data_IF_535491727801
#
_entry.id   IF_535491727801
#
_cell.length_a   1.000
_cell.length_b   1.000
_cell.length_c   1.000
_cell.angle_alpha   90.00
_cell.angle_beta   90.00
_cell.angle_gamma   90.00
#
_symmetry.space_group_name_H-M   'P 1'
#
loop_
_entity.id
_entity.type
_entity.pdbx_description
1 polymer ?
#
# COMPACT_ATOMS: atom_id res chain seq x y z
N UNK A 1 -27.37 -12.86 -30.59
CA UNK A 1 -25.98 -13.82 -30.16
C UNK A 1 -25.67 -12.81 -28.99
N UNK A 2 -25.73 -13.97 -28.21
CA UNK A 2 -25.75 -14.25 -26.70
C UNK A 2 -24.45 -14.40 -26.19
N UNK A 3 -23.39 -13.27 -25.82
CA UNK A 3 -21.95 -13.74 -25.04
C UNK A 3 -22.39 -14.22 -23.90
N UNK A 4 -22.04 -15.39 -23.72
CA UNK A 4 -22.04 -16.19 -22.19
C UNK A 4 -20.73 -15.47 -21.58
N UNK A 5 -20.40 -14.44 -20.88
CA UNK A 5 -19.47 -14.17 -20.01
C UNK A 5 -19.47 -14.85 -18.90
N UNK A 6 -18.88 -16.14 -18.67
CA UNK A 6 -18.53 -17.02 -17.53
C UNK A 6 -18.74 -15.88 -16.04
N UNK A 7 -19.61 -15.33 -15.67
CA UNK A 7 -19.79 -14.74 -14.56
C UNK A 7 -20.08 -15.66 -13.35
N UNK A 8 -18.63 -15.51 -12.46
CA UNK A 8 -18.70 -16.18 -11.37
C UNK A 8 -19.28 -16.29 -10.09
N UNK A 9 -19.64 -14.74 -9.90
CA UNK A 9 -20.99 -14.14 -9.24
C UNK A 9 -21.84 -13.74 -9.67
N UNK A 10 -23.26 -13.95 -9.05
CA UNK A 10 -24.66 -12.50 -8.98
C UNK A 10 -24.51 -11.71 -8.96
N UNK A 11 -24.69 -10.57 -9.24
CA UNK A 11 -24.72 -9.27 -9.76
C UNK A 11 -24.47 -8.43 -8.29
N UNK A 12 -25.27 -9.21 -7.14
CA UNK A 12 -26.07 -8.56 -5.93
C UNK A 12 -24.71 -9.01 -5.06
N UNK A 13 -24.22 -9.63 -5.43
CA UNK A 13 -22.91 -10.64 -4.63
C UNK A 13 -21.50 -9.73 -4.80
N UNK A 14 -21.47 -9.22 -5.93
CA UNK A 14 -20.56 -7.99 -6.54
C UNK A 14 -20.99 -7.09 -5.91
N UNK A 15 -21.93 -6.71 -5.79
CA UNK A 15 -22.37 -5.25 -5.31
C UNK A 15 -21.57 -5.11 -2.99
N UNK A 16 -22.29 -6.49 -3.29
CA UNK A 16 -21.60 -6.33 -1.38
C UNK A 16 -20.24 -7.04 -1.25
N UNK A 17 -19.58 -7.36 -2.02
CA UNK A 17 -18.18 -7.52 -2.44
C UNK A 17 -17.29 -5.91 -2.32
N UNK A 18 -17.77 -5.04 -3.15
CA UNK A 18 -17.31 -3.90 -3.78
C UNK A 18 -17.62 -3.18 -2.36
N UNK A 19 -18.92 -3.13 -1.78
CA UNK A 19 -19.07 -2.26 -0.14
C UNK A 19 -18.23 -2.68 0.71
N UNK A 20 -18.12 -3.85 1.04
CA UNK A 20 -17.25 -4.36 2.21
C UNK A 20 -16.06 -3.88 1.62
N UNK A 21 -15.19 -4.13 0.25
CA UNK A 21 -13.73 -3.68 0.25
C UNK A 21 -14.02 -1.94 0.11
N UNK A 22 -15.07 -1.24 -0.08
CA UNK A 22 -14.62 -0.14 0.21
C UNK A 22 -14.53 0.64 1.77
N UNK A 23 -15.21 -0.40 2.89
CA UNK A 23 -14.69 -0.19 4.73
C UNK A 23 -13.86 -0.71 4.65
N UNK A 24 -12.45 -1.84 4.50
CA UNK A 24 -11.63 -2.49 4.67
C UNK A 24 -10.23 -1.52 4.55
N UNK A 25 -9.51 -1.83 5.70
CA UNK A 25 -8.51 -1.00 5.69
C UNK A 25 -7.18 -1.77 4.23
N UNK A 26 -6.30 -1.09 3.86
CA UNK A 26 -5.43 -1.09 2.64
C UNK A 26 -5.29 -2.41 2.62
N UNK A 27 -4.21 -3.15 4.07
CA UNK A 27 -4.06 -4.76 4.47
C UNK A 27 -5.07 -5.65 4.55
N UNK A 28 -6.25 -5.30 4.73
CA UNK A 28 -7.50 -6.11 4.50
C UNK A 28 -7.69 -6.19 3.27
N UNK A 29 -8.04 -5.06 2.53
CA UNK A 29 -8.12 -4.96 1.13
C UNK A 29 -7.73 -6.37 0.19
N UNK A 30 -6.05 -6.35 0.20
CA UNK A 30 -5.39 -6.87 -0.93
C UNK A 30 -5.71 -8.40 -0.13
N UNK A 31 -5.91 -8.58 1.23
CA UNK A 31 -6.26 -10.24 1.29
C UNK A 31 -7.24 -10.90 1.07
N UNK A 32 -8.41 -9.90 1.45
CA UNK A 32 -9.56 -10.12 1.05
C UNK A 32 -9.59 -10.26 -0.37
N UNK A 33 -8.83 -9.34 -1.38
CA UNK A 33 -9.26 -10.09 -2.76
C UNK A 33 -8.42 -10.96 -2.88
N UNK A 34 -7.22 -11.47 -2.39
CA UNK A 34 -6.68 -12.57 -2.77
C UNK A 34 -7.29 -13.87 -2.01
N UNK A 35 -8.13 -14.02 -1.12
CA UNK A 35 -9.09 -15.25 -0.79
C UNK A 35 -9.89 -15.20 -1.58
N UNK A 36 -10.56 -14.16 -2.20
CA UNK A 36 -11.59 -14.43 -3.17
C UNK A 36 -11.19 -14.88 -4.32
N UNK A 37 -9.99 -14.30 -5.04
CA UNK A 37 -9.36 -15.10 -6.11
C UNK A 37 -8.91 -16.04 -6.04
N UNK A 38 -8.11 -16.47 -5.08
CA UNK A 38 -8.04 -18.17 -4.55
C UNK A 38 -9.28 -19.07 -4.84
N UNK A 39 -10.28 -18.58 -4.36
CA UNK A 39 -11.73 -19.39 -4.27
C UNK A 39 -11.77 -19.33 -5.58
N UNK A 40 -11.66 -18.62 -6.87
CA UNK A 40 -12.29 -19.19 -8.28
C UNK A 40 -10.98 -19.83 -8.97
N UNK A 41 -9.93 -20.26 -8.57
CA UNK A 41 -9.33 -20.42 -9.12
C UNK A 41 -8.36 -19.91 -10.35
N UNK A 42 -8.39 -19.97 -11.50
CA UNK A 42 -7.98 -19.82 -13.19
C UNK A 42 -8.47 -19.16 -13.47
N UNK A 43 -8.06 -17.75 -13.47
CA UNK A 43 -8.58 -16.58 -13.89
C UNK A 43 -9.54 -15.67 -13.00
N UNK A 44 -9.62 -16.30 -11.95
CA UNK A 44 -10.18 -15.76 -10.51
C UNK A 44 -9.56 -14.68 -10.23
N UNK A 45 -8.26 -13.94 -10.44
CA UNK A 45 -7.27 -12.87 -10.02
C UNK A 45 -7.80 -11.91 -11.18
N UNK A 46 -7.82 -12.24 -12.19
CA UNK A 46 -8.20 -10.62 -13.26
C UNK A 46 -9.35 -10.65 -12.99
N UNK A 47 -10.14 -11.45 -12.58
CA UNK A 47 -11.87 -11.13 -12.53
C UNK A 47 -12.58 -10.26 -11.65
N UNK A 48 -11.87 -10.85 -10.12
CA UNK A 48 -11.71 -10.62 -8.79
C UNK A 48 -11.15 -8.77 -9.30
N UNK A 49 -9.98 -8.60 -9.58
CA UNK A 49 -9.11 -7.38 -9.97
C UNK A 49 -10.55 -6.26 -10.57
N UNK A 50 -11.09 -7.03 -11.47
CA UNK A 50 -11.77 -5.86 -12.42
C UNK A 50 -13.00 -5.66 -11.29
N UNK A 51 -14.05 -6.62 -10.99
CA UNK A 51 -14.62 -6.84 -9.26
C UNK A 51 -14.89 -5.54 -8.57
N UNK A 52 -13.86 -5.33 -7.87
CA UNK A 52 -13.29 -5.06 -6.65
C UNK A 52 -12.34 -3.45 -7.63
N UNK A 53 -12.15 -3.17 -8.56
CA UNK A 53 -11.84 -2.27 -9.11
C UNK A 53 -10.08 -2.33 -8.92
N UNK A 54 -9.05 -3.23 -8.25
CA UNK A 54 -8.00 -3.24 -8.00
C UNK A 54 -6.51 -3.28 -9.12
N UNK A 55 -5.70 -3.79 -8.77
CA UNK A 55 -4.50 -4.17 -9.78
C UNK A 55 -4.26 -5.58 -9.24
N UNK A 56 -4.32 -6.36 -10.34
CA UNK A 56 -3.75 -7.24 -10.47
C UNK A 56 -2.73 -8.32 -9.56
N UNK A 57 -1.61 -7.06 -9.10
CA UNK A 57 -0.61 -7.01 -8.11
C UNK A 57 -0.75 -6.99 -7.18
N UNK A 58 -1.77 -6.25 -6.72
CA UNK A 58 -2.54 -5.94 -5.33
C UNK A 58 -3.05 -7.21 -5.10
N UNK A 59 -3.91 -8.18 -5.53
CA UNK A 59 -4.52 -9.36 -5.51
C UNK A 59 -3.29 -10.20 -5.59
N UNK A 60 -1.88 -10.60 -6.11
CA UNK A 60 -1.04 -11.30 -6.27
C UNK A 60 -0.28 -11.22 -4.86
N UNK A 61 -0.16 -10.55 -4.65
CA UNK A 61 0.76 -9.49 -3.20
C UNK A 61 -0.03 -10.11 -2.49
N UNK A 62 -1.30 -9.80 -2.50
CA UNK A 62 -2.41 -10.45 -0.94
C UNK A 62 -2.27 -12.14 -0.91
N UNK A 63 -2.01 -12.67 -2.30
CA UNK A 63 -1.92 -14.26 -2.28
C UNK A 63 -0.39 -14.56 -1.59
N UNK A 64 0.45 -13.90 -1.78
CA UNK A 64 1.83 -14.25 -0.86
C UNK A 64 1.71 -14.01 0.49
N UNK A 65 0.92 -12.72 0.42
CA UNK A 65 0.97 -12.70 2.20
C UNK A 65 0.17 -13.32 2.86
N UNK A 66 -1.22 -14.28 1.87
CA UNK A 66 -1.55 -15.03 2.95
C UNK A 66 -1.01 -16.52 2.94
N UNK A 67 -0.12 -16.78 1.63
CA UNK A 67 1.15 -17.78 1.90
C UNK A 67 2.09 -17.89 3.26
N UNK A 68 2.30 -16.46 3.57
CA UNK A 68 3.55 -16.06 3.97
C UNK A 68 2.67 -15.90 5.42
N UNK A 69 1.37 -16.15 5.87
CA UNK A 69 1.40 -15.91 7.08
C UNK A 69 2.15 -17.13 7.92
N UNK A 70 2.86 -16.90 8.34
CA UNK A 70 3.44 -17.85 9.53
C UNK A 70 2.74 -16.98 10.43
N UNK A 71 2.91 -17.90 12.03
CA UNK A 71 1.86 -17.72 13.19
C UNK A 71 2.43 -16.56 14.05
N UNK A 72 3.38 -15.45 13.50
CA UNK A 72 3.87 -14.13 14.02
C UNK A 72 2.47 -12.69 14.05
N UNK A 73 1.87 -13.41 12.90
CA UNK A 73 0.67 -12.33 12.84
C UNK A 73 -0.38 -12.24 13.83
N UNK A 74 0.24 -13.31 15.02
CA UNK A 74 -0.88 -13.08 15.99
C UNK A 74 -1.15 -11.43 16.55
N UNK A 75 -2.62 -10.62 16.76
CA UNK A 75 -3.06 -9.05 17.27
C UNK A 75 -2.25 -9.16 18.51
N UNK A 76 -0.78 -8.66 18.48
CA UNK A 76 0.24 -8.48 19.37
C UNK A 76 1.31 -7.17 19.54
N UNK A 77 1.21 -6.61 18.77
CA UNK A 77 1.63 -5.11 18.26
C UNK A 77 0.90 -4.16 17.46
N UNK A 78 0.24 -3.54 17.71
CA UNK A 78 -0.62 -2.40 16.60
C UNK A 78 0.59 -1.63 16.65
N UNK A 79 1.58 -1.04 17.37
CA UNK A 79 2.51 -0.14 16.88
C UNK A 79 4.25 -0.62 17.14
N UNK A 80 4.69 -0.64 15.92
CA UNK A 80 6.41 -0.21 15.95
C UNK A 80 6.48 1.08 17.06
N UNK A 81 7.36 1.27 18.18
CA UNK A 81 7.91 2.74 18.27
C UNK A 81 8.59 3.16 17.61
N UNK A 82 8.19 4.44 17.18
CA UNK A 82 9.10 5.43 15.80
C UNK A 82 8.57 5.93 14.58
N UNK A 83 7.45 5.72 14.95
CA UNK A 83 7.07 6.69 13.12
C UNK A 83 7.04 8.05 13.71
N UNK A 84 7.57 9.17 13.95
CA UNK A 84 7.60 10.44 14.10
C UNK A 84 7.82 10.84 12.82
N UNK A 85 6.95 11.96 13.11
CA UNK A 85 7.21 12.89 11.68
C UNK A 85 7.91 13.65 11.20
N UNK A 86 9.04 13.63 10.43
CA UNK A 86 10.06 14.50 10.10
C UNK A 86 9.28 15.54 9.75
N UNK A 87 9.65 16.49 10.46
CA UNK A 87 8.97 18.23 10.32
C UNK A 87 9.40 18.67 8.93
N UNK A 88 9.00 18.73 8.09
CA UNK A 88 9.37 19.77 7.21
C UNK A 88 9.58 21.36 7.17
N UNK A 89 10.63 22.00 8.34
CA UNK A 89 10.95 22.72 8.15
C UNK A 89 12.23 23.81 7.49
N UNK A 90 11.97 23.85 6.33
CA UNK A 90 12.23 25.09 5.64
C UNK A 90 14.15 25.68 5.71
N UNK A 91 14.79 25.59 4.73
CA UNK A 91 16.05 26.32 4.41
C UNK A 91 15.89 27.82 5.06
N UNK A 92 17.00 27.78 5.95
CA UNK A 92 17.24 29.25 5.74
C UNK A 92 19.12 29.25 5.46
N UNK A 93 19.88 29.24 4.97
CA UNK A 93 20.99 29.45 4.75
C UNK A 93 22.02 30.10 5.87
N UNK A 94 23.39 28.96 5.67
CA UNK A 94 24.44 29.14 6.29
C UNK A 94 25.10 30.53 6.17
N UNK A 95 25.50 31.00 7.52
CA UNK A 95 26.19 32.60 7.74
C UNK A 95 27.13 31.42 8.58
N UNK A 96 28.75 31.05 8.34
CA UNK A 96 29.28 31.02 9.54
C UNK A 96 29.71 32.32 10.11
N UNK A 97 29.49 32.41 11.15
CA UNK A 97 30.08 33.76 12.14
C UNK A 97 31.32 33.48 12.60
N UNK A 98 32.28 34.65 12.46
CA UNK A 98 33.55 34.98 13.26
C UNK A 98 35.13 34.57 13.02
N UNK A 99 35.84 34.61 12.72
CA UNK A 99 36.42 35.70 13.14
C UNK A 99 38.12 35.74 13.88
N UNK A 100 38.69 36.71 13.53
CA UNK A 100 40.55 36.52 13.84
C UNK A 100 40.70 37.40 12.11
N UNK A 101 41.17 39.01 12.10
CA UNK A 101 42.09 40.11 12.50
C UNK A 101 43.12 40.22 11.81
N UNK A 102 43.14 41.43 11.80
CA UNK A 102 43.55 42.43 10.81
C UNK A 102 45.25 42.05 10.48
N UNK A 103 45.78 42.39 9.39
CA UNK A 103 47.66 41.83 8.84
C UNK A 103 47.00 42.11 7.05
N UNK A 104 47.73 43.08 7.17
CA UNK A 104 48.96 43.34 6.07
C UNK A 104 49.25 43.70 4.76
N UNK A 105 49.13 44.65 4.08
CA UNK A 105 49.89 45.61 3.28
C UNK A 105 50.49 44.94 1.85
N UNK A 106 49.81 45.80 0.77
CA UNK A 106 50.72 46.27 -0.09
C UNK A 106 50.95 45.18 -1.13
N UNK A 107 51.11 45.63 -2.54
CA UNK A 107 52.09 45.65 -3.22
C UNK A 107 52.68 44.62 -4.74
N UNK A 108 52.06 45.17 -5.90
CA UNK A 108 52.20 45.19 -7.03
C UNK A 108 52.48 44.08 -7.95
#
# INVERSE_FOLDING_TARGET
MGTSQSVWFDEQTEQRMRNVFQTLSEKDRRRFAAVQAVQLGRGGITYIAQVLGCSIRTVSRGIRELDHLSEEDTPGRIRRPGAGRPKNCSRVTGRAESGVTPGDQNRW
#
